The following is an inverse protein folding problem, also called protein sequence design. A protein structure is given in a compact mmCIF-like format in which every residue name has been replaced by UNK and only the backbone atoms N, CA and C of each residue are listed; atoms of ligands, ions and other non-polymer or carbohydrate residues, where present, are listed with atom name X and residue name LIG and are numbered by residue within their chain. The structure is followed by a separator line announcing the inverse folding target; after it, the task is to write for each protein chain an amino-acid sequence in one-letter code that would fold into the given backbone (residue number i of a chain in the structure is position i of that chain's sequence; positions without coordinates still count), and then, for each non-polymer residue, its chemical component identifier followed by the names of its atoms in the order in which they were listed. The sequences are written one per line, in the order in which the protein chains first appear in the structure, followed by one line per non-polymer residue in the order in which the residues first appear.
data_IF_594944036024
#
_entry.id   IF_594944036024
#
_cell.length_a   1.000
_cell.length_b   1.000
_cell.length_c   1.000
_cell.angle_alpha   90.00
_cell.angle_beta   90.00
_cell.angle_gamma   90.00
#
_symmetry.space_group_name_H-M   'P 1'
#
loop_
_entity.id
_entity.type
_entity.pdbx_description
1 polymer ?
#
# COMPACT_ATOMS: atom_id res chain seq x y z
N UNK A 1 9.86 -3.89 20.33
CA UNK A 1 8.63 -4.37 20.40
C UNK A 1 7.45 -3.37 20.78
N UNK A 2 7.65 -2.74 21.62
CA UNK A 2 6.73 -1.48 22.13
C UNK A 2 6.52 -0.46 21.24
N UNK A 3 7.53 0.14 20.18
CA UNK A 3 7.03 0.61 19.17
C UNK A 3 6.80 0.04 18.26
N UNK A 4 6.80 -1.16 18.00
CA UNK A 4 5.89 -1.93 16.57
C UNK A 4 4.62 -1.78 17.12
N UNK A 5 4.59 -2.13 18.02
CA UNK A 5 2.55 -2.10 18.19
C UNK A 5 2.18 -1.08 18.33
N UNK A 6 3.01 0.11 18.71
CA UNK A 6 2.54 1.77 18.97
C UNK A 6 2.34 1.76 17.70
N UNK A 7 3.06 1.97 16.23
CA UNK A 7 3.08 1.82 15.28
C UNK A 7 1.72 0.95 14.29
N UNK A 8 1.71 0.14 14.88
CA UNK A 8 0.10 -0.72 14.29
C UNK A 8 -0.84 -0.49 14.75
N UNK A 9 -0.86 -0.06 15.82
CA UNK A 9 -2.08 0.69 16.45
C UNK A 9 -2.69 2.16 16.04
N UNK A 10 -1.52 2.97 15.12
CA UNK A 10 -1.45 3.82 14.74
C UNK A 10 -2.21 4.43 13.67
N UNK A 11 -1.33 2.95 13.00
CA UNK A 11 -2.13 3.14 11.43
C UNK A 11 -3.48 2.21 10.96
N UNK A 12 -4.22 1.38 12.44
CA UNK A 12 -5.08 0.85 12.42
C UNK A 12 -6.24 2.45 12.75
N UNK A 13 -5.87 2.93 13.84
CA UNK A 13 -6.58 4.32 14.44
C UNK A 13 -6.53 5.22 13.15
N UNK A 14 -5.36 5.22 12.24
CA UNK A 14 -5.53 6.47 10.85
C UNK A 14 -6.43 5.92 9.95
N UNK A 15 -7.10 4.41 10.03
CA UNK A 15 -8.22 3.89 9.25
C UNK A 15 -9.50 4.89 9.65
N UNK A 16 -9.48 4.07 11.15
CA UNK A 16 -10.67 4.32 11.86
C UNK A 16 -11.28 5.34 11.97
N UNK A 17 -10.38 6.29 12.52
CA UNK A 17 -10.86 7.72 13.17
C UNK A 17 -11.56 8.86 11.95
N UNK A 18 -11.27 8.72 10.63
CA UNK A 18 -11.63 9.67 9.47
C UNK A 18 -13.04 9.39 9.29
N UNK A 19 -13.07 7.73 9.49
CA UNK A 19 -14.55 6.92 8.79
C UNK A 19 -15.08 7.37 9.75
N UNK A 20 -14.73 7.25 11.47
CA UNK A 20 -16.12 7.75 12.73
C UNK A 20 -16.53 8.75 12.66
N UNK A 21 -15.49 9.74 12.45
CA UNK A 21 -15.77 11.49 12.25
C UNK A 21 -16.66 11.44 11.10
N UNK A 22 -16.73 10.98 9.82
CA UNK A 22 -17.29 11.45 8.55
C UNK A 22 -18.80 10.65 9.05
N UNK A 23 -19.30 9.61 9.59
CA UNK A 23 -20.13 8.89 10.13
C UNK A 23 -20.95 9.68 11.01
N UNK A 24 -20.41 10.35 11.79
CA UNK A 24 -20.99 11.05 13.29
C UNK A 24 -21.21 12.85 12.74
N UNK A 25 -21.11 12.91 11.37
CA UNK A 25 -20.62 14.06 10.93
C UNK A 25 -22.13 14.38 9.93
N UNK A 26 -22.58 15.43 9.25
CA UNK A 26 -22.94 15.44 7.96
C UNK A 26 -22.77 15.02 7.12
N UNK A 27 -23.98 14.00 6.56
CA UNK A 27 -23.34 13.01 5.18
C UNK A 27 -23.52 14.04 4.03
N UNK A 28 -22.80 14.72 3.81
CA UNK A 28 -22.30 16.12 2.66
C UNK A 28 -21.09 15.30 1.39
N UNK A 29 -21.50 15.20 0.28
CA UNK A 29 -20.55 14.96 -0.85
C UNK A 29 -19.12 15.68 -0.88
N UNK A 30 -19.47 16.97 0.03
CA UNK A 30 -18.38 17.70 0.03
C UNK A 30 -17.48 17.31 1.10
N UNK A 31 -17.91 16.64 2.60
CA UNK A 31 -17.14 16.19 3.47
C UNK A 31 -16.56 14.94 3.13
N UNK A 32 -17.27 13.82 2.45
CA UNK A 32 -16.78 12.39 2.19
C UNK A 32 -15.50 13.03 1.03
N UNK A 33 -15.58 13.75 0.39
CA UNK A 33 -14.28 13.70 -0.57
C UNK A 33 -13.06 14.22 0.47
N UNK A 34 -13.28 15.33 1.12
CA UNK A 34 -12.43 15.94 2.10
C UNK A 34 -11.83 14.93 3.07
N UNK A 35 -12.87 13.79 3.70
CA UNK A 35 -12.70 13.00 4.66
C UNK A 35 -11.56 11.50 4.26
N UNK A 36 -12.40 11.54 2.54
CA UNK A 36 -11.15 9.95 1.55
C UNK A 36 -9.65 10.87 2.04
N UNK A 37 -9.49 12.30 1.80
CA UNK A 37 -8.50 12.65 1.36
C UNK A 37 -7.94 13.09 2.69
N UNK A 38 -8.26 12.99 3.69
CA UNK A 38 -7.47 13.60 4.73
C UNK A 38 -6.80 11.92 5.35
N UNK A 39 -7.49 10.92 4.99
CA UNK A 39 -7.68 9.41 5.46
C UNK A 39 -6.45 8.92 5.01
N UNK A 40 -6.10 9.26 3.11
CA UNK A 40 -5.27 8.69 2.52
C UNK A 40 -3.75 9.16 3.05
N UNK A 41 -4.19 10.52 3.00
CA UNK A 41 -2.91 11.45 3.73
C UNK A 41 -2.81 11.30 4.79
N UNK A 42 -3.37 11.05 5.89
CA UNK A 42 -2.61 10.73 7.44
C UNK A 42 -2.36 9.07 7.25
N UNK A 43 -2.66 8.32 6.62
CA UNK A 43 -2.52 7.06 6.42
C UNK A 43 -0.98 6.82 5.82
N UNK A 44 -1.10 7.67 4.58
CA UNK A 44 0.89 7.11 3.76
C UNK A 44 1.90 8.26 4.81
N UNK A 45 1.31 9.26 5.06
CA UNK A 45 2.12 9.91 6.11
C UNK A 45 2.50 9.46 7.32
N UNK A 46 1.67 8.68 7.84
CA UNK A 46 1.93 7.83 9.13
C UNK A 46 3.00 6.96 8.97
N UNK A 47 2.49 5.87 7.57
CA UNK A 47 3.35 5.03 7.34
C UNK A 47 4.82 5.28 7.03
N UNK A 48 4.33 6.60 6.07
CA UNK A 48 6.01 7.26 5.72
C UNK A 48 7.09 7.60 6.67
N UNK A 49 6.46 8.31 7.70
CA UNK A 49 6.90 8.70 8.97
C UNK A 49 7.39 7.29 9.87
N UNK A 50 6.68 6.60 10.48
CA UNK A 50 6.63 5.69 11.20
C UNK A 50 7.99 4.79 10.55
N UNK A 51 7.85 4.30 8.88
CA UNK A 51 9.18 3.66 8.55
C UNK A 51 10.38 4.42 8.33
N UNK A 52 10.33 5.81 8.17
CA UNK A 52 11.88 6.47 8.56
C UNK A 52 12.34 6.09 9.96
N UNK A 53 11.09 6.52 11.18
CA UNK A 53 11.55 6.42 12.81
C UNK A 53 11.90 4.70 12.72
N UNK A 54 11.55 4.08 12.24
CA UNK A 54 12.09 2.37 12.66
C UNK A 54 13.69 2.06 11.49
N UNK A 55 13.58 2.37 10.37
CA UNK A 55 14.64 2.10 9.93
C UNK A 55 15.96 3.52 10.41
N UNK A 56 15.74 4.68 11.10
CA UNK A 56 17.11 5.51 11.40
C UNK A 56 17.36 4.87 13.11
N UNK A 57 16.58 4.15 13.79
CA UNK A 57 17.11 3.50 14.86
C UNK A 57 17.93 1.90 14.66
N UNK A 58 18.03 1.57 13.20
CA UNK A 58 18.50 0.36 12.80
C UNK A 58 19.97 0.96 11.95
N UNK A 59 20.23 2.17 11.62
CA UNK A 59 21.53 2.82 10.67
C UNK A 59 22.86 3.06 11.85
N UNK A 60 22.40 2.82 13.32
CA UNK A 60 24.02 3.32 14.14
C UNK A 60 24.35 2.20 14.89
N UNK A 61 24.11 0.57 13.93
CA UNK A 61 24.68 -0.53 14.65
C UNK A 61 25.72 -1.07 13.26
N UNK A 62 25.68 -0.33 12.11
CA UNK A 62 26.01 -1.17 11.01
C UNK A 62 27.69 -0.46 10.44
N UNK A 63 28.57 0.00 11.19
CA UNK A 63 30.05 -0.03 10.73
C UNK A 63 30.86 -0.87 10.90
N UNK A 64 30.73 -2.10 10.37
CA UNK A 64 31.72 -2.72 10.07
C UNK A 64 31.38 -4.27 9.43
N UNK A 65 31.74 -4.53 7.96
CA UNK A 65 32.00 -5.48 7.13
C UNK A 65 31.30 -5.34 5.65
N UNK A 66 32.70 -5.35 5.10
CA UNK A 66 32.36 -5.62 3.73
C UNK A 66 31.25 -7.31 2.94
N UNK A 67 30.82 -7.86 3.92
CA UNK A 67 29.87 -8.75 3.17
C UNK A 67 28.13 -7.99 3.20
N UNK A 68 28.59 -6.92 3.97
CA UNK A 68 27.05 -6.35 4.19
C UNK A 68 26.37 -5.31 2.77
N UNK A 69 27.51 -5.73 2.07
CA UNK A 69 27.08 -4.53 0.50
C UNK A 69 25.97 -5.48 -0.48
N UNK A 70 26.34 -6.38 -0.37
CA UNK A 70 25.68 -7.06 -1.27
C UNK A 70 23.93 -7.60 -1.03
N UNK A 71 23.96 -7.66 0.24
CA UNK A 71 22.90 -7.60 1.61
C UNK A 71 22.02 -6.28 1.01
N UNK A 72 22.69 -5.33 1.28
CA UNK A 72 22.01 -3.89 1.29
C UNK A 72 21.55 -3.33 -0.30
N UNK A 73 22.10 -4.03 -1.04
CA UNK A 73 21.51 -3.72 -2.85
C UNK A 73 20.16 -4.37 -3.33
N UNK A 74 20.61 -5.19 -2.12
CA UNK A 74 19.26 -6.99 -2.49
C UNK A 74 18.34 -6.03 -1.75
N UNK A 75 17.94 -5.71 -0.46
CA UNK A 75 16.51 -5.11 0.16
C UNK A 75 16.45 -4.01 -0.92
N UNK A 76 17.38 -3.32 -1.23
CA UNK A 76 16.96 -1.76 -2.07
C UNK A 76 16.16 -2.26 -3.26
N UNK A 77 16.72 -3.44 -3.79
CA UNK A 77 16.41 -4.18 -5.45
C UNK A 77 14.72 -4.66 -4.88
N UNK A 78 14.99 -5.36 -4.06
CA UNK A 78 13.38 -5.80 -3.50
C UNK A 78 12.31 -5.31 -3.39
N UNK A 79 12.72 -4.25 -2.41
CA UNK A 79 12.07 -3.14 -2.37
C UNK A 79 11.24 -1.72 -3.62
N UNK A 80 12.39 -1.74 -4.59
CA UNK A 80 11.72 -1.20 -5.72
C UNK A 80 10.80 -2.17 -6.47
N UNK A 81 11.40 -3.33 -6.64
CA UNK A 81 10.80 -4.17 -7.81
C UNK A 81 8.99 -4.47 -6.89
N UNK A 82 8.75 -4.69 -5.89
CA UNK A 82 7.56 -4.91 -5.38
C UNK A 82 6.84 -3.16 -5.51
N UNK A 83 7.38 -2.31 -5.13
CA UNK A 83 7.04 -0.76 -5.03
C UNK A 83 6.74 -0.32 -6.05
N UNK A 84 7.47 -0.13 -6.99
CA UNK A 84 7.08 -0.10 -8.80
C UNK A 84 5.98 -0.81 -9.11
N UNK A 85 5.96 -2.08 -8.94
CA UNK A 85 5.29 -2.97 -9.09
C UNK A 85 3.43 -2.01 -8.74
N UNK A 86 3.53 -2.36 -7.71
CA UNK A 86 2.05 -2.11 -7.17
C UNK A 86 1.70 -0.75 -7.63
N UNK A 87 2.34 0.34 -7.87
CA UNK A 87 2.27 1.78 -8.47
C UNK A 87 1.90 1.49 -10.14
N UNK A 88 2.43 0.69 -11.01
CA UNK A 88 1.49 0.12 -12.18
C UNK A 88 0.61 -0.58 -12.04
N UNK A 89 -0.05 -1.60 -11.32
CA UNK A 89 -0.79 -2.71 -11.00
C UNK A 89 -2.09 -1.26 -10.15
N UNK A 90 -1.72 -0.57 -9.09
CA UNK A 90 -2.57 0.46 -8.78
C UNK A 90 -3.13 1.09 -9.94
N UNK A 91 -2.64 1.52 -10.72
CA UNK A 91 -2.95 2.27 -11.99
C UNK A 91 -3.99 2.02 -12.74
N UNK A 92 -3.59 0.23 -13.55
CA UNK A 92 -4.29 -0.24 -14.11
C UNK A 92 -5.39 -0.78 -13.54
N UNK A 93 -5.71 -0.99 -12.53
CA UNK A 93 -6.80 -1.16 -11.23
C UNK A 93 -7.62 -0.25 -10.98
N UNK A 94 -7.47 1.14 -10.95
CA UNK A 94 -8.21 2.37 -10.83
C UNK A 94 -9.04 2.35 -12.01
N UNK A 95 -7.99 2.29 -13.48
CA UNK A 95 -8.74 2.59 -14.85
C UNK A 95 -9.72 1.25 -14.98
N UNK A 96 -9.70 0.15 -14.51
CA UNK A 96 -10.53 -0.99 -15.05
C UNK A 96 -11.87 -1.30 -14.34
N UNK A 97 -11.52 -0.94 -12.90
CA UNK A 97 -12.09 -0.97 -12.05
C UNK A 97 -13.17 0.45 -12.01
N UNK A 98 -13.14 1.56 -12.71
CA UNK A 98 -13.98 2.46 -12.81
C UNK A 98 -14.65 2.02 -13.97
N UNK A 99 -14.37 1.78 -14.91
CA UNK A 99 -15.18 1.28 -16.68
C UNK A 99 -15.90 0.11 -16.29
N UNK A 100 -15.62 -1.23 -15.09
CA UNK A 100 -16.51 -2.08 -14.58
C UNK A 100 -17.14 -1.54 -13.52
N UNK A 101 -17.47 -0.51 -12.69
CA UNK A 101 -18.50 -0.60 -12.16
C UNK A 101 -19.20 0.90 -13.28
N UNK A 102 -18.87 1.36 -14.09
CA UNK A 102 -19.40 2.26 -15.13
C UNK A 102 -20.65 1.06 -15.88
N UNK A 103 -20.40 -0.42 -16.53
CA UNK A 103 -20.70 -0.82 -16.77
C UNK A 103 -21.90 -1.51 -16.07
N UNK A 104 -21.42 -1.75 -14.69
CA UNK A 104 -22.13 -2.40 -14.20
C UNK A 104 -23.61 -1.43 -13.75
N UNK A 105 -23.43 -0.32 -13.56
CA UNK A 105 -24.54 0.58 -13.57
C UNK A 105 -25.80 0.48 -14.68
N UNK A 106 -25.32 -0.45 -15.81
CA UNK A 106 -25.98 -0.32 -16.60
C UNK A 106 -26.46 -1.82 -16.81
N UNK A 107 -25.88 -3.03 -16.80
CA UNK A 107 -26.27 -4.04 -16.28
C UNK A 107 -25.38 -4.66 -15.07
N UNK A 108 -26.58 -5.28 -13.93
CA UNK A 108 -26.09 -6.26 -12.74
C UNK A 108 -25.49 -7.75 -13.31
N UNK A 109 -25.63 -7.75 -14.36
CA UNK A 109 -25.50 -9.09 -15.21
C UNK A 109 -24.32 -9.44 -15.27
N UNK A 110 -23.34 -8.45 -15.50
CA UNK A 110 -22.10 -8.31 -15.78
C UNK A 110 -20.89 -8.17 -14.64
N UNK A 111 -21.39 -8.57 -13.32
CA UNK A 111 -21.04 -7.97 -12.30
C UNK A 111 -19.66 -8.86 -12.45
N UNK A 112 -19.32 -10.56 -12.39
CA UNK A 112 -18.47 -11.67 -12.40
C UNK A 112 -17.49 -11.30 -13.52
N UNK A 113 -18.19 -10.86 -14.80
CA UNK A 113 -17.34 -10.90 -15.84
C UNK A 113 -16.28 -9.69 -15.61
N UNK A 114 -16.83 -8.83 -15.10
CA UNK A 114 -16.45 -7.15 -14.96
C UNK A 114 -15.19 -7.39 -14.19
N UNK A 115 -15.44 -8.37 -12.57
CA UNK A 115 -13.91 -8.24 -11.62
C UNK A 115 -13.14 -9.66 -12.40
N UNK A 116 -13.18 -10.29 -13.33
CA UNK A 116 -12.35 -11.08 -13.48
C UNK A 116 -11.15 -9.56 -14.23
N UNK A 117 -11.66 -8.82 -14.86
CA UNK A 117 -10.71 -8.12 -15.77
C UNK A 117 -9.86 -7.11 -14.72
N UNK A 118 -10.44 -6.80 -13.38
CA UNK A 118 -9.79 -5.79 -12.18
C UNK A 118 -9.17 -7.06 -11.68
N UNK A 119 -9.04 -8.19 -11.24
CA UNK A 119 -8.47 -9.25 -10.72
C UNK A 119 -6.87 -9.58 -11.80
N UNK A 120 -7.20 -9.49 -12.97
CA UNK A 120 -5.96 -9.61 -13.59
C UNK A 120 -5.19 -8.29 -14.08
N UNK A 121 -6.23 -7.57 -13.40
CA UNK A 121 -4.61 -5.97 -13.55
C UNK A 121 -4.00 -5.67 -11.87
N UNK A 122 -4.89 -6.51 -10.78
CA UNK A 122 -3.74 -7.01 -9.72
C UNK A 122 -2.98 -7.90 -9.96
N UNK A 123 -2.77 -8.78 -10.57
CA UNK A 123 -1.81 -9.98 -11.07
C UNK A 123 -0.41 -9.39 -10.90
N UNK A 124 -0.36 -8.40 -11.82
CA UNK A 124 1.08 -7.24 -12.23
C UNK A 124 1.46 -7.27 -10.51
N UNK A 125 0.91 -6.57 -9.39
CA UNK A 125 1.32 -6.77 -7.65
C UNK A 125 1.82 -8.09 -7.46
N UNK A 126 1.16 -8.93 -7.83
CA UNK A 126 1.70 -10.42 -7.44
C UNK A 126 2.35 -10.64 -7.85
N UNK A 127 2.69 -10.44 -9.09
CA UNK A 127 4.32 -11.12 -9.83
C UNK A 127 5.20 -9.89 -9.08
N UNK A 128 5.13 -8.36 -8.84
CA UNK A 128 6.40 -8.23 -8.37
C UNK A 128 6.27 -8.23 -6.54
N UNK A 129 5.45 -9.03 -6.09
CA UNK A 129 5.77 -9.58 -4.75
C UNK A 129 7.05 -10.82 -5.10
N UNK A 130 6.47 -11.59 -5.98
CA UNK A 130 7.45 -12.81 -6.41
C UNK A 130 8.62 -12.57 -5.96
N UNK A 131 8.55 -11.50 -7.13
CA UNK A 131 10.29 -11.11 -7.56
C UNK A 131 10.71 -10.53 -6.67
N UNK A 132 10.30 -9.66 -5.87
CA UNK A 132 11.17 -9.38 -4.38
C UNK A 132 11.02 -10.65 -3.16
N UNK A 133 10.07 -11.39 -2.92
CA UNK A 133 10.49 -12.40 -2.55
C UNK A 133 11.41 -13.06 -2.84
N UNK A 134 11.90 -13.84 -4.08
CA UNK A 134 12.99 -14.06 -4.54
C UNK A 134 13.72 -13.44 -4.25
N UNK A 135 13.84 -12.25 -4.58
CA UNK A 135 15.52 -11.47 -4.32
C UNK A 135 15.70 -11.86 -2.85
N UNK A 136 14.68 -11.76 -1.44
CA UNK A 136 15.20 -11.60 -0.26
C UNK A 136 15.66 -13.24 -0.03
N UNK A 137 15.25 -14.07 -0.73
CA UNK A 137 15.51 -15.49 -0.39
C UNK A 137 16.58 -16.32 -1.08
N UNK A 138 16.72 -15.26 -2.21
CA UNK A 138 18.03 -15.99 -2.86
C UNK A 138 19.46 -14.68 -3.03
N UNK A 139 18.68 -13.70 -3.20
CA UNK A 139 19.71 -12.92 -3.05
C UNK A 139 20.76 -11.90 -1.66
N UNK A 140 19.50 -11.59 -0.67
CA UNK A 140 19.43 -11.14 0.59
C UNK A 140 20.01 -11.85 1.71
#
# INVERSE_FOLDING_TARGET
MLINVLFSVALLLTIVLPLVVYFVGEQSKGRFKRTVLTNCLTFFGTFLLGTIVIFSNTASAAVTSDAASSNGLGLIAAGLAIGLSCIGSGYAVASSASAALGALSEDSSIFGKALIFVALAEGIALWGFIVAFLILTHVA
#
